data_IF_766193378836
#
_entry.id   IF_766193378836
#
_cell.length_a   1.000
_cell.length_b   1.000
_cell.length_c   1.000
_cell.angle_alpha   90.00
_cell.angle_beta   90.00
_cell.angle_gamma   90.00
#
_symmetry.space_group_name_H-M   'P 1'
#
loop_
_entity.id
_entity.type
_entity.pdbx_description
1 polymer ?
#
# COMPACT_ATOMS: atom_id res chain seq x y z
N UNK A 1 -10.36 -15.57 -9.24
CA UNK A 1 -9.25 -14.73 -8.44
C UNK A 1 -9.80 -15.12 -7.01
N UNK A 2 -8.61 -15.56 -6.17
CA UNK A 2 -8.74 -15.72 -4.88
C UNK A 2 -7.97 -14.33 -3.97
N UNK A 3 -8.52 -14.04 -3.08
CA UNK A 3 -8.19 -12.73 -2.00
C UNK A 3 -8.42 -13.02 -0.83
N UNK A 4 -6.81 -12.61 0.17
CA UNK A 4 -6.33 -12.64 1.55
C UNK A 4 -6.27 -11.67 1.89
N UNK A 5 -6.89 -11.18 2.80
CA UNK A 5 -5.75 -9.97 4.04
C UNK A 5 -5.64 -10.41 4.98
N UNK A 6 -4.90 -10.47 5.47
CA UNK A 6 -3.87 -10.56 6.48
C UNK A 6 -3.35 -9.29 7.56
N UNK A 7 -4.48 -9.36 8.82
CA UNK A 7 -3.96 -8.11 9.54
C UNK A 7 -2.59 -8.53 10.30
N UNK A 8 -1.37 -7.45 10.50
CA UNK A 8 -0.79 -8.04 11.15
C UNK A 8 -0.06 -7.12 12.08
N UNK A 9 1.26 -6.74 13.10
CA UNK A 9 1.60 -6.07 14.15
C UNK A 9 1.47 -4.55 13.45
N UNK A 10 1.47 -3.54 14.35
CA UNK A 10 1.07 -2.05 14.38
C UNK A 10 -0.36 -1.64 13.44
N UNK A 11 -1.10 -2.88 13.63
CA UNK A 11 -2.66 -2.33 12.53
C UNK A 11 -2.37 -2.39 11.30
N UNK A 12 -1.53 -2.91 10.45
CA UNK A 12 -1.07 -3.28 9.06
C UNK A 12 -1.74 -4.32 8.35
N UNK A 13 -2.32 -3.72 7.02
CA UNK A 13 -2.92 -4.86 6.11
C UNK A 13 -2.02 -5.13 5.19
N UNK A 14 -2.24 -6.57 5.33
CA UNK A 14 -0.96 -6.67 3.75
C UNK A 14 -2.20 -7.72 3.16
N UNK A 15 -2.00 -8.27 1.88
CA UNK A 15 -2.73 -8.50 1.01
C UNK A 15 -2.16 -9.86 0.26
N UNK A 16 -2.59 -11.23 -0.10
CA UNK A 16 -2.49 -11.58 -0.88
C UNK A 16 -3.18 -12.35 -1.90
N UNK A 17 -3.56 -12.06 -3.50
CA UNK A 17 -4.12 -12.40 -4.12
C UNK A 17 -3.66 -12.93 -5.63
N UNK A 18 -4.72 -13.79 -6.20
CA UNK A 18 -4.05 -14.20 -7.64
C UNK A 18 -5.13 -14.90 -8.25
N UNK A 19 -4.63 -15.28 -9.41
CA UNK A 19 -5.14 -16.08 -10.30
C UNK A 19 -4.77 -18.27 -9.99
N UNK A 20 -5.85 -18.31 -9.07
CA UNK A 20 -5.51 -20.36 -8.88
C UNK A 20 -5.14 -20.83 -10.19
N UNK A 21 -6.75 -20.50 -11.20
CA UNK A 21 -6.57 -21.45 -12.42
C UNK A 21 -5.27 -20.99 -13.11
N UNK A 22 -4.51 -20.19 -13.25
CA UNK A 22 -3.11 -20.08 -14.22
C UNK A 22 -1.89 -19.93 -13.17
N UNK A 23 -2.25 -20.29 -12.01
CA UNK A 23 -1.31 -20.57 -10.46
C UNK A 23 -0.24 -19.39 -10.28
N UNK A 24 -0.50 -18.30 -10.53
CA UNK A 24 0.16 -17.15 -9.98
C UNK A 24 -0.76 -16.01 -8.61
N UNK A 25 0.14 -15.69 -7.96
CA UNK A 25 -0.25 -14.63 -6.95
C UNK A 25 0.76 -13.87 -6.83
N UNK A 26 0.14 -12.46 -6.04
CA UNK A 26 1.11 -11.17 -6.01
C UNK A 26 0.59 -11.27 -4.22
N UNK A 27 1.74 -10.79 -3.93
CA UNK A 27 1.60 -10.05 -1.80
C UNK A 27 1.90 -8.83 -2.26
N UNK A 28 1.25 -7.97 -1.15
CA UNK A 28 1.40 -6.21 -0.57
C UNK A 28 1.82 -6.62 0.47
N UNK A 29 2.27 -5.67 0.99
CA UNK A 29 2.89 -4.88 1.93
C UNK A 29 3.08 -5.86 3.36
N UNK A 30 4.28 -6.76 3.25
CA UNK A 30 4.63 -8.05 3.56
C UNK A 30 5.50 -7.54 4.97
N UNK A 31 4.75 -7.43 6.26
CA UNK A 31 4.96 -7.56 7.71
C UNK A 31 6.35 -8.78 7.73
N UNK A 32 7.71 -7.88 8.09
CA UNK A 32 9.01 -9.09 8.39
C UNK A 32 8.45 -10.29 9.94
N UNK A 33 8.38 -11.53 9.53
CA UNK A 33 8.07 -12.43 10.19
C UNK A 33 6.49 -13.17 9.26
N UNK A 34 6.04 -12.82 8.67
CA UNK A 34 4.66 -13.33 7.93
C UNK A 34 4.79 -13.85 6.90
N UNK A 35 5.99 -14.02 6.26
CA UNK A 35 6.33 -14.62 5.16
C UNK A 35 5.88 -15.95 5.04
N UNK A 36 6.13 -16.98 6.17
CA UNK A 36 5.48 -18.24 6.16
C UNK A 36 4.49 -18.02 6.00
N UNK A 37 3.52 -17.16 6.36
CA UNK A 37 1.72 -17.49 6.29
C UNK A 37 1.48 -17.22 5.11
N UNK A 38 2.37 -15.93 3.75
CA UNK A 38 2.31 -16.30 2.27
C UNK A 38 2.74 -17.25 1.85
N UNK A 39 3.96 -17.69 2.15
CA UNK A 39 4.20 -19.03 1.76
C UNK A 39 3.15 -20.15 1.79
N UNK A 40 2.29 -20.56 2.63
CA UNK A 40 1.17 -21.46 3.09
C UNK A 40 0.23 -21.43 2.50
N UNK A 41 -0.51 -19.75 2.41
CA UNK A 41 -1.74 -19.36 1.39
C UNK A 41 -1.37 -19.66 -0.16
N UNK A 42 -0.60 -19.11 -0.47
CA UNK A 42 0.05 -19.16 -1.93
C UNK A 42 -0.11 -20.51 -2.26
N UNK A 43 0.65 -21.53 -0.96
CA UNK A 43 0.48 -22.99 -1.39
C UNK A 43 -1.00 -23.61 -1.47
N UNK A 44 -1.86 -23.33 -0.36
CA UNK A 44 -3.22 -23.84 -0.45
C UNK A 44 -3.59 -23.06 -1.54
N UNK A 45 -3.79 -22.11 -2.09
CA UNK A 45 -4.53 -21.86 -3.21
C UNK A 45 -3.88 -22.66 -4.56
N UNK A 46 -2.91 -23.42 -4.26
CA UNK A 46 -2.15 -23.75 -5.60
C UNK A 46 -1.69 -22.74 -6.79
N UNK A 47 -0.94 -21.30 -6.26
CA UNK A 47 -0.69 -20.36 -6.60
C UNK A 47 0.42 -19.49 -6.47
N UNK A 48 1.79 -20.35 -7.16
CA UNK A 48 2.84 -19.47 -6.47
C UNK A 48 3.21 -17.86 -6.83
N UNK A 49 3.75 -17.54 -5.99
CA UNK A 49 3.74 -15.65 -5.84
C UNK A 49 5.14 -15.31 -6.98
N UNK A 50 4.59 -14.26 -7.50
CA UNK A 50 5.32 -13.64 -8.54
C UNK A 50 5.53 -12.56 -8.57
N UNK A 51 4.87 -11.92 -8.06
CA UNK A 51 5.18 -10.50 -7.56
C UNK A 51 4.76 -10.46 -6.20
N UNK A 52 5.94 -9.76 -5.33
CA UNK A 52 6.24 -9.23 -3.73
C UNK A 52 5.78 -7.54 -4.31
N UNK A 53 5.01 -6.82 -4.00
CA UNK A 53 4.88 -5.17 -4.11
C UNK A 53 5.19 -4.99 -2.38
N UNK A 54 5.58 -3.69 -2.18
CA UNK A 54 5.74 -2.66 -1.12
C UNK A 54 4.73 -0.90 -2.32
N UNK A 55 3.84 -1.23 -1.62
CA UNK A 55 3.42 0.26 -1.78
C UNK A 55 4.25 1.54 -1.51
N UNK A 56 4.77 1.26 -0.82
CA UNK A 56 5.90 2.51 -0.39
C UNK A 56 7.15 2.16 0.35
N UNK A 57 8.28 2.72 0.94
CA UNK A 57 9.03 2.21 2.24
C UNK A 57 8.26 3.12 3.22
N UNK A 58 7.99 1.84 4.15
CA UNK A 58 7.14 1.91 5.40
C UNK A 58 8.23 2.46 6.09
N UNK A 59 7.50 2.80 7.18
CA UNK A 59 7.86 3.61 8.57
C UNK A 59 7.26 3.32 9.52
N UNK A 60 6.44 2.31 9.68
CA UNK A 60 6.05 1.85 11.16
C UNK A 60 6.29 0.60 10.91
N UNK A 61 7.04 -0.81 10.26
CA UNK A 61 6.87 -1.52 10.23
C UNK A 61 8.54 -2.33 9.33
N UNK A 62 8.90 -3.42 9.44
CA UNK A 62 10.27 -3.81 8.79
C UNK A 62 9.49 -4.20 7.85
N UNK A 63 9.63 -3.96 6.51
CA UNK A 63 9.63 -4.80 5.51
C UNK A 63 9.86 -6.17 5.09
N UNK A 64 8.98 -7.15 5.20
CA UNK A 64 9.04 -8.95 5.00
C UNK A 64 9.36 -9.05 3.27
N UNK A 65 8.92 -7.98 2.03
CA UNK A 65 8.97 -8.25 1.28
C UNK A 65 10.00 -9.02 0.39
N UNK A 66 11.21 -8.42 0.53
CA UNK A 66 12.46 -8.83 -0.06
C UNK A 66 13.07 -10.11 0.31
N UNK A 67 13.06 -10.82 2.03
CA UNK A 67 12.85 -11.88 1.92
C UNK A 67 11.48 -12.73 1.34
N UNK A 68 10.49 -12.68 1.61
CA UNK A 68 9.63 -12.97 0.72
C UNK A 68 9.66 -13.64 -0.56
N UNK A 69 9.97 -12.45 -1.50
CA UNK A 69 10.51 -12.38 -2.61
C UNK A 69 11.98 -13.36 -3.27
N UNK A 70 12.58 -13.43 -2.28
CA UNK A 70 13.93 -14.16 -2.23
C UNK A 70 13.74 -15.38 -1.95
N UNK A 71 12.89 -15.59 -1.13
CA UNK A 71 12.45 -17.12 -0.59
C UNK A 71 11.33 -17.64 -1.76
N UNK A 72 10.87 -17.13 -2.60
CA UNK A 72 10.12 -17.93 -3.56
C UNK A 72 10.11 -17.88 -5.08
N UNK A 73 11.11 -16.84 -5.06
CA UNK A 73 11.92 -16.56 -6.50
C UNK A 73 11.20 -15.83 -7.18
N UNK A 74 10.29 -14.66 -6.77
CA UNK A 74 9.42 -13.71 -6.56
C UNK A 74 10.27 -12.27 -7.70
N UNK A 75 9.82 -11.59 -7.87
CA UNK A 75 10.26 -10.42 -8.48
C UNK A 75 9.65 -9.38 -7.52
N UNK A 76 10.61 -8.65 -6.73
CA UNK A 76 10.15 -7.57 -5.74
C UNK A 76 10.21 -6.25 -5.98
N UNK A 77 9.08 -5.53 -5.86
CA UNK A 77 9.02 -4.11 -6.64
C UNK A 77 8.79 -3.03 -5.29
N UNK A 78 9.22 -1.49 -5.89
CA UNK A 78 8.91 -0.76 -5.11
C UNK A 78 8.77 0.61 -5.99
N UNK A 79 8.53 1.31 -6.09
CA UNK A 79 7.84 2.63 -7.37
C UNK A 79 9.55 3.06 -8.00
N UNK A 80 9.69 3.48 -8.63
CA UNK A 80 11.15 3.95 -9.75
C UNK A 80 11.83 5.09 -8.79
N UNK A 81 11.20 5.81 -8.20
CA UNK A 81 11.87 6.87 -7.34
C UNK A 81 13.13 6.56 -6.07
N UNK A 82 12.77 5.30 -5.87
CA UNK A 82 13.74 4.66 -4.96
C UNK A 82 14.89 4.20 -5.56
N UNK A 83 14.64 4.35 -7.47
CA UNK A 83 16.18 3.96 -7.65
C UNK A 83 17.66 4.83 -7.31
N UNK A 84 18.31 3.99 -7.04
CA UNK A 84 19.82 4.88 -5.87
C UNK A 84 19.72 4.96 -4.34
N UNK A 85 18.49 5.11 -4.29
CA UNK A 85 18.00 5.27 -2.68
C UNK A 85 17.84 3.71 -1.65
N UNK A 86 17.51 2.97 -2.15
CA UNK A 86 18.20 1.55 -1.92
C UNK A 86 19.11 0.83 -2.14
N UNK A 87 19.55 -0.13 -1.05
CA UNK A 87 20.91 -0.59 -1.03
C UNK A 87 20.54 -2.41 -1.76
N UNK A 88 19.52 -2.54 -2.71
CA UNK A 88 19.48 -3.88 -3.31
C UNK A 88 18.63 -3.65 -4.84
N UNK A 89 18.64 -4.89 -4.67
CA UNK A 89 18.28 -4.91 -6.38
C UNK A 89 16.42 -4.62 -6.76
N UNK A 90 16.12 -4.22 -6.96
CA UNK A 90 14.78 -4.41 -6.95
C UNK A 90 13.91 -4.30 -8.52
N UNK A 91 12.47 -4.69 -8.95
CA UNK A 91 11.84 -4.24 -9.59
C UNK A 91 11.22 -3.18 -9.82
N UNK A 92 11.33 -1.64 -10.98
CA UNK A 92 11.17 -0.32 -10.39
C UNK A 92 9.23 -0.67 -10.95
N UNK A 93 8.30 -0.24 -10.03
CA UNK A 93 7.21 0.03 -11.01
C UNK A 93 7.33 1.70 -11.18
N UNK A 94 6.57 1.84 -12.38
CA UNK A 94 6.14 3.06 -12.83
C UNK A 94 4.88 3.35 -12.60
N UNK A 95 3.97 5.07 -12.69
CA UNK A 95 2.69 5.16 -12.84
C UNK A 95 2.24 4.28 -14.52
N UNK A 96 0.85 4.02 -14.15
CA UNK A 96 0.27 3.32 -15.24
C UNK A 96 0.72 1.94 -15.73
N UNK A 97 1.91 1.59 -15.18
CA UNK A 97 2.92 0.07 -15.35
C UNK A 97 1.35 -0.61 -14.93
N UNK A 98 1.62 -2.10 -15.99
CA UNK A 98 0.72 -3.40 -15.69
C UNK A 98 1.77 -4.27 -15.20
N UNK A 99 1.06 -4.78 -14.93
CA UNK A 99 1.97 -6.33 -13.72
C UNK A 99 0.25 -7.87 -14.01
N UNK A 100 1.48 -8.81 -14.44
CA UNK A 100 0.05 -9.80 -14.95
C UNK A 100 0.35 -10.93 -14.05
N UNK A 101 -0.63 -11.74 -13.34
CA UNK A 101 -0.42 -12.49 -12.35
C UNK A 101 -1.68 -13.54 -12.89
N UNK A 102 -1.34 -14.20 -13.94
CA UNK A 102 -2.41 -14.83 -15.02
C UNK A 102 -3.68 -14.06 -15.74
N UNK A 103 -4.78 -14.18 -15.15
CA UNK A 103 -6.17 -13.67 -15.48
C UNK A 103 -6.26 -12.29 -14.25
N UNK A 104 -5.28 -12.17 -13.50
CA UNK A 104 -4.87 -11.34 -12.29
C UNK A 104 -4.41 -9.87 -13.21
N UNK A 105 -4.74 -8.68 -13.12
CA UNK A 105 -3.99 -7.25 -13.53
C UNK A 105 -3.97 -6.94 -12.85
N UNK A 106 -2.47 -6.03 -12.24
CA UNK A 106 -2.79 -4.90 -11.31
C UNK A 106 -1.71 -3.72 -12.03
N UNK A 107 -2.76 -2.90 -12.44
CA UNK A 107 -2.32 -1.54 -12.87
C UNK A 107 -1.68 -0.51 -11.70
N UNK A 108 -0.49 -0.07 -11.82
CA UNK A 108 -0.07 0.70 -11.16
C UNK A 108 -0.39 2.43 -11.14
N UNK A 109 -0.75 3.03 -9.85
CA UNK A 109 -1.21 4.47 -9.91
C UNK A 109 -0.19 5.13 -9.25
N UNK A 110 0.42 6.23 -9.58
CA UNK A 110 1.53 6.67 -8.42
C UNK A 110 0.85 7.95 -7.89
N UNK A 111 1.18 7.41 -6.09
CA UNK A 111 -0.06 8.68 -5.22
C UNK A 111 0.93 8.86 -4.45
N UNK A 112 1.21 10.13 -4.50
CA UNK A 112 2.58 10.87 -3.58
C UNK A 112 1.78 11.67 -2.86
N UNK A 113 2.36 12.02 -1.60
CA UNK A 113 1.63 12.97 -0.61
C UNK A 113 1.78 12.07 0.95
N UNK A 114 1.67 10.73 1.00
CA UNK A 114 1.88 10.16 2.18
C UNK A 114 3.70 10.00 2.67
N UNK A 115 4.16 8.82 1.09
CA UNK A 115 5.58 9.22 0.72
C UNK A 115 5.90 10.02 -0.76
N UNK A 116 6.93 10.22 -0.76
CA UNK A 116 7.14 10.57 -2.44
C UNK A 116 6.73 9.22 -3.42
N UNK A 117 7.03 8.02 -3.12
CA UNK A 117 7.24 7.05 -3.43
C UNK A 117 6.01 5.93 -3.62
N UNK A 118 4.47 6.77 -2.81
CA UNK A 118 3.52 5.69 -2.50
C UNK A 118 2.78 5.78 -3.84
N UNK A 119 2.33 4.13 -3.84
CA UNK A 119 1.50 4.04 -5.11
C UNK A 119 0.35 3.09 -4.76
N UNK A 120 -0.70 3.21 -5.13
CA UNK A 120 -1.68 2.35 -5.19
C UNK A 120 -1.79 1.39 -6.34
N UNK A 121 -2.66 0.07 -6.65
CA UNK A 121 -2.83 -1.03 -7.10
C UNK A 121 -3.85 -1.11 -7.82
N UNK A 122 -4.57 -0.71 -8.30
CA UNK A 122 -5.97 -1.17 -9.30
C UNK A 122 -6.03 -2.46 -9.28
N UNK A 123 -7.05 -3.27 -9.35
CA UNK A 123 -6.78 -4.71 -9.37
C UNK A 123 -8.09 -5.35 -10.35
N UNK A 124 -8.09 -5.95 -11.36
CA UNK A 124 -8.73 -6.46 -12.46
C UNK A 124 -8.60 -8.06 -12.19
N UNK A 125 -10.16 -9.13 -12.29
CA UNK A 125 -9.76 -9.82 -12.67
C UNK A 125 -10.81 -10.11 -14.45
N UNK A 126 -9.80 -10.41 -15.51
CA UNK A 126 -10.11 -10.28 -16.58
C UNK A 126 -11.08 -11.68 -16.65
N UNK A 127 -10.95 -12.15 -16.12
CA UNK A 127 -12.28 -13.35 -16.33
C UNK A 127 -13.59 -12.89 -16.18
N UNK A 128 -13.96 -11.35 -15.52
CA UNK A 128 -15.40 -10.61 -15.27
C UNK A 128 -15.27 -10.10 -15.88
N UNK A 129 -13.96 -8.72 -16.16
CA UNK A 129 -14.34 -7.95 -17.24
C UNK A 129 -13.14 -7.34 -16.99
N UNK A 130 -12.79 -5.76 -17.84
CA UNK A 130 -11.77 -5.12 -18.27
C UNK A 130 -11.51 -3.80 -17.22
N UNK A 131 -12.72 -3.94 -15.99
CA UNK A 131 -12.97 -2.95 -15.03
C UNK A 131 -12.06 -3.15 -13.78
N UNK A 132 -11.48 -2.50 -13.27
CA UNK A 132 -10.75 -2.58 -11.65
C UNK A 132 -12.25 -2.84 -11.07
N UNK A 133 -11.70 -4.05 -10.43
CA UNK A 133 -12.77 -4.70 -9.26
C UNK A 133 -12.01 -4.21 -7.82
N UNK A 134 -11.62 -4.14 -7.48
CA UNK A 134 -10.91 -3.09 -5.94
C UNK A 134 -9.42 -2.46 -6.49
N UNK A 135 -9.38 -1.53 -5.18
CA UNK A 135 -8.05 -0.80 -5.30
C UNK A 135 -7.52 -0.92 -3.94
N UNK A 136 -5.94 -1.59 -3.94
CA UNK A 136 -5.19 -1.39 -2.46
C UNK A 136 -4.61 -0.22 -2.91
N UNK A 137 -4.78 0.34 -1.46
CA UNK A 137 -5.04 1.70 -1.34
C UNK A 137 -3.26 2.69 -0.07
N UNK A 138 -2.56 1.38 -0.16
CA UNK A 138 -1.58 1.71 0.98
C UNK A 138 -1.65 2.71 1.46
N UNK A 139 -1.50 3.92 1.91
CA UNK A 139 -1.23 4.93 2.95
C UNK A 139 -1.71 6.28 2.43
N UNK A 140 -2.12 5.92 1.15
CA UNK A 140 -2.78 7.01 0.42
C UNK A 140 -4.31 7.13 0.67
N UNK A 141 -5.32 6.51 1.05
CA UNK A 141 -6.42 6.71 1.43
C UNK A 141 -6.86 5.34 2.68
N UNK A 142 -7.37 5.79 4.00
CA UNK A 142 -8.11 4.99 5.08
C UNK A 142 -9.28 4.73 4.70
N UNK A 143 -9.80 3.77 5.76
CA UNK A 143 -11.22 3.61 5.64
C UNK A 143 -11.85 5.41 6.72
N UNK A 144 -12.10 6.37 6.09
CA UNK A 144 -12.28 7.63 7.23
C UNK A 144 -11.47 8.60 7.36
N UNK A 145 -9.81 8.19 6.51
CA UNK A 145 -8.61 8.98 6.49
C UNK A 145 -9.02 9.14 6.18
N UNK A 146 -6.93 9.83 6.19
CA UNK A 146 -6.08 9.96 4.64
C UNK A 146 -4.59 9.04 5.59
N UNK A 147 -3.55 9.32 4.76
CA UNK A 147 -1.84 9.39 5.01
C UNK A 147 -1.35 10.40 5.94
N UNK A 148 -0.79 10.53 7.10
CA UNK A 148 -0.01 11.35 7.22
C UNK A 148 1.14 12.02 6.34
N UNK A 149 1.39 12.84 5.91
CA UNK A 149 1.87 13.94 5.30
C UNK A 149 3.75 14.12 5.60
N UNK A 150 4.00 13.99 6.79
CA UNK A 150 5.29 14.49 7.17
C UNK A 150 6.66 13.50 7.38
N UNK A 151 6.23 12.12 6.94
CA UNK A 151 7.30 11.77 6.80
C UNK A 151 8.77 11.92 5.36
N UNK A 152 8.38 12.27 5.01
CA UNK A 152 9.17 13.06 4.09
C UNK A 152 9.69 14.64 4.36
N UNK A 153 9.86 14.87 5.45
CA UNK A 153 10.14 16.14 6.31
C UNK A 153 9.66 17.97 5.05
N UNK A 154 8.21 17.55 4.65
CA UNK A 154 7.96 18.64 3.66
C UNK A 154 6.28 18.70 4.10
N UNK A 155 5.92 18.40 5.15
CA UNK A 155 4.39 18.19 5.76
C UNK A 155 3.56 18.98 4.57
N UNK A 156 3.71 20.46 4.06
CA UNK A 156 2.98 21.20 3.80
C UNK A 156 2.39 20.77 2.47
N UNK A 157 3.70 20.70 1.58
CA UNK A 157 3.58 20.19 0.14
C UNK A 157 2.92 18.62 0.11
N UNK A 158 3.69 18.00 1.04
CA UNK A 158 3.16 16.53 0.70
C UNK A 158 1.91 16.53 1.23
N UNK A 159 1.27 17.17 2.17
CA UNK A 159 -0.13 17.18 1.96
C UNK A 159 -0.80 17.88 1.20
N UNK A 160 -0.51 18.83 0.22
CA UNK A 160 -1.16 19.81 -0.80
C UNK A 160 -1.05 18.61 -1.93
N UNK A 161 0.25 17.57 -2.23
CA UNK A 161 0.20 16.25 -3.13
C UNK A 161 -0.36 15.55 -2.92
N UNK A 162 -1.00 15.13 -1.48
CA UNK A 162 -1.78 14.25 -1.43
C UNK A 162 -3.49 14.36 -1.55
N UNK A 163 -3.75 15.42 -1.89
CA UNK A 163 -4.67 16.31 -2.09
C UNK A 163 -5.10 16.11 -3.26
N UNK A 164 -4.21 16.60 -3.97
CA UNK A 164 -3.83 16.64 -5.78
C UNK A 164 -4.01 15.14 -5.86
N UNK A 165 -3.30 13.96 -5.45
CA UNK A 165 -3.25 12.70 -6.04
C UNK A 165 -4.73 12.10 -5.22
N UNK A 166 -5.13 12.32 -4.56
CA UNK A 166 -6.69 11.85 -3.95
C UNK A 166 -7.53 12.32 -4.79
N UNK A 167 -7.93 13.51 -5.29
CA UNK A 167 -9.20 14.51 -5.92
C UNK A 167 -9.38 14.03 -7.54
N UNK A 168 -7.69 13.71 -8.03
CA UNK A 168 -7.32 13.39 -9.25
C UNK A 168 -6.76 11.93 -9.88
N UNK A 169 -6.71 11.05 -8.77
CA UNK A 169 -6.26 9.61 -9.00
C UNK A 169 -7.48 9.06 -8.25
N UNK A 170 -7.36 8.91 -7.49
CA UNK A 170 -8.70 7.78 -6.62
C UNK A 170 -9.93 7.89 -6.58
N UNK A 171 -10.28 9.64 -6.72
CA UNK A 171 -11.41 9.90 -6.18
C UNK A 171 -12.19 10.45 -7.82
N UNK A 172 -11.65 9.87 -8.77
CA UNK A 172 -11.67 9.83 -9.94
C UNK A 172 -12.78 8.33 -10.37
N UNK A 173 -11.80 7.45 -9.91
CA UNK A 173 -12.73 6.35 -9.82
C UNK A 173 -13.79 5.94 -9.81
N UNK A 174 -14.60 4.51 -10.08
CA UNK A 174 -15.93 4.11 -10.27
C UNK A 174 -16.12 4.18 -8.33
N UNK A 175 -17.49 4.57 -8.07
CA UNK A 175 -17.85 5.06 -6.49
C UNK A 175 -17.91 3.68 -6.12
N UNK A 176 -18.32 2.31 -6.79
CA UNK A 176 -18.69 1.34 -5.92
C UNK A 176 -17.09 0.75 -5.98
N UNK A 177 -16.15 1.04 -6.70
CA UNK A 177 -15.03 -0.21 -6.22
C UNK A 177 -14.36 0.06 -4.79
N UNK A 178 -13.89 -1.27 -4.45
CA UNK A 178 -13.80 -1.31 -2.91
C UNK A 178 -12.17 -0.97 -2.57
N UNK A 179 -12.24 -0.27 -1.70
CA UNK A 179 -10.79 -0.01 -1.62
C UNK A 179 -10.39 -0.75 0.02
N UNK A 180 -9.03 -1.42 -0.41
CA UNK A 180 -8.16 -2.16 0.77
C UNK A 180 -6.92 -1.24 1.31
N UNK A 181 -6.65 -0.41 2.27
CA UNK A 181 -5.45 0.12 2.66
C UNK A 181 -4.62 -0.59 3.91
N UNK A 182 -3.38 0.16 3.98
CA UNK A 182 -2.67 -0.01 4.21
C UNK A 182 -2.67 -0.40 5.83
N UNK A 183 -3.36 0.12 6.33
CA UNK A 183 -3.33 0.26 7.32
C UNK A 183 -5.36 0.42 8.40
N UNK A 184 -5.45 0.13 9.47
CA UNK A 184 -6.31 0.37 10.20
C UNK A 184 -6.50 1.19 11.44
N UNK A 185 -7.47 1.13 12.30
CA UNK A 185 -7.67 2.05 13.67
C UNK A 185 -6.20 1.09 14.35
N UNK A 186 -5.89 1.98 15.55
CA UNK A 186 -4.27 1.30 16.11
C UNK A 186 -3.28 2.25 15.61
N UNK A 187 -2.90 2.13 13.91
CA UNK A 187 -2.11 2.62 13.43
C UNK A 187 -1.12 3.88 13.63
N UNK A 188 0.02 3.88 13.66
CA UNK A 188 0.66 5.67 13.80
C UNK A 188 0.38 6.62 12.40
N UNK A 189 0.09 5.86 11.26
CA UNK A 189 0.17 6.45 9.74
C UNK A 189 -1.08 7.33 9.55
N UNK A 190 -1.67 7.86 10.29
CA UNK A 190 -2.95 8.78 10.45
C UNK A 190 -3.63 8.64 11.49
N UNK A 191 -4.68 9.62 11.52
CA UNK A 191 -5.48 9.72 12.94
C UNK A 191 -7.10 9.70 11.82
N UNK A 192 -7.98 9.31 13.19
CA UNK A 192 -8.73 9.03 12.76
C UNK A 192 -9.66 7.63 12.02
N UNK A 193 -8.47 6.50 12.00
CA UNK A 193 -8.52 5.31 11.15
C UNK A 193 -9.84 4.78 11.54
N UNK A 194 -11.02 4.38 10.68
CA UNK A 194 -11.88 2.83 11.12
C UNK A 194 -10.61 1.82 11.69
N UNK A 195 -11.72 0.97 12.65
CA UNK A 195 -11.25 -0.49 12.48
C UNK A 195 -11.89 -1.50 11.34
N UNK A 196 -12.67 -0.80 10.55
CA UNK A 196 -12.97 -1.38 9.44
C UNK A 196 -12.15 -1.71 8.42
N UNK A 197 -11.71 -2.69 7.94
CA UNK A 197 -10.90 -3.06 6.50
C UNK A 197 -11.24 -3.16 5.53
N UNK A 198 -11.93 -2.02 5.05
CA UNK A 198 -11.94 -1.98 3.78
C UNK A 198 -13.55 -1.24 3.20
N UNK A 199 -13.33 -0.42 2.63
CA UNK A 199 -14.67 0.52 1.82
C UNK A 199 -14.63 0.66 0.62
N UNK A 200 -15.33 1.52 -0.02
CA UNK A 200 -15.75 1.86 -1.83
C UNK A 200 -15.37 3.46 -1.59
N UNK A 201 -14.86 3.59 -2.64
CA UNK A 201 -14.52 5.24 -3.92
C UNK A 201 -15.84 6.02 -2.94
N UNK A 202 -16.75 5.43 -3.29
CA UNK A 202 -18.07 6.23 -3.21
C UNK A 202 -18.56 6.37 -1.48
N UNK A 203 -18.40 5.66 -1.03
CA UNK A 203 -18.43 5.97 0.82
C UNK A 203 -17.40 7.31 1.44
N UNK A 204 -16.14 6.49 0.92
CA UNK A 204 -15.28 7.64 1.40
C UNK A 204 -15.31 9.43 0.78
N UNK A 205 -15.71 9.04 -0.19
CA UNK A 205 -16.49 10.50 -0.90
C UNK A 205 -17.16 11.31 -0.25
N UNK A 206 -18.60 10.32 0.30
CA UNK A 206 -19.34 10.81 1.00
C UNK A 206 -19.45 11.00 2.52
N UNK A 207 -18.54 10.50 3.28
CA UNK A 207 -18.72 10.47 4.54
C UNK A 207 -16.95 10.77 5.68
N UNK A 208 -16.38 10.44 4.56
CA UNK A 208 -14.43 10.55 4.94
C UNK A 208 -14.94 12.62 4.82
N UNK A 209 -14.05 12.94 6.23
CA UNK A 209 -14.14 14.42 6.51
C UNK A 209 -13.09 15.38 5.82
N UNK A 210 -11.82 14.25 5.40
CA UNK A 210 -10.63 15.40 4.70
C UNK A 210 -11.32 15.50 3.08
N UNK A 211 -12.25 14.21 2.46
CA UNK A 211 -12.01 14.31 1.41
C UNK A 211 -13.14 15.31 0.29
N UNK A 212 -14.11 16.06 1.74
CA UNK A 212 -14.94 16.91 1.05
C UNK A 212 -14.28 18.79 1.26
N UNK A 213 -12.90 19.01 1.89
CA UNK A 213 -12.33 20.26 2.40
C UNK A 213 -11.83 20.80 0.82
N UNK A 214 -11.74 22.08 0.64
CA UNK A 214 -10.84 22.55 0.04
C UNK A 214 -9.74 22.46 0.29
N UNK A 215 -8.47 22.56 -0.79
CA UNK A 215 -7.46 22.32 -0.76
C UNK A 215 -6.69 22.84 0.79
N UNK A 216 -6.79 24.28 0.61
CA UNK A 216 -6.03 25.23 1.91
C UNK A 216 -6.95 24.16 3.46
N UNK A 217 -7.83 24.09 3.42
CA UNK A 217 -8.37 23.76 4.55
C UNK A 217 -7.92 21.93 4.65
N UNK A 218 -8.11 21.25 4.26
CA UNK A 218 -7.16 19.97 3.53
C UNK A 218 -5.55 20.26 4.17
N UNK A 219 -4.97 20.59 3.74
CA UNK A 219 -3.70 20.94 3.86
C UNK A 219 -3.33 21.37 5.38
N UNK A 220 -4.03 22.65 6.17
CA UNK A 220 -3.95 23.10 7.20
C UNK A 220 -4.71 22.21 8.36
N UNK A 221 -5.57 21.15 7.97
CA UNK A 221 -6.36 20.10 8.87
C UNK A 221 -5.26 19.15 8.84
N UNK A 222 -4.94 18.69 8.00
CA UNK A 222 -4.00 17.60 7.67
C UNK A 222 -2.36 18.42 8.72
N UNK A 223 -2.08 19.41 8.96
CA UNK A 223 -0.67 19.45 9.17
C UNK A 223 -0.99 20.15 10.54
N UNK A 224 -1.89 20.51 11.17
CA UNK A 224 -2.49 21.11 12.45
C UNK A 224 -1.72 20.17 13.72
N UNK A 225 -2.18 18.64 13.54
CA UNK A 225 -2.08 17.99 14.82
C UNK A 225 -1.51 16.58 14.46
N UNK A 226 -0.58 16.86 14.00
CA UNK A 226 0.50 15.69 13.61
C UNK A 226 1.09 14.40 14.60
N UNK A 227 0.44 13.20 14.98
CA UNK A 227 0.89 12.47 15.43
C UNK A 227 2.50 12.75 15.82
N UNK A 228 3.06 12.73 17.44
CA UNK A 228 4.05 12.53 17.40
C UNK A 228 4.64 11.38 15.95
N UNK A 229 5.92 11.39 15.91
CA UNK A 229 6.50 10.13 15.39
C UNK A 229 7.01 9.11 16.11
N UNK A 230 6.89 7.68 15.60
CA UNK A 230 7.11 6.45 16.34
C UNK A 230 9.04 6.84 16.60
N UNK A 231 9.44 6.54 18.23
CA UNK A 231 10.88 6.54 18.19
C UNK A 231 11.63 5.39 17.30
N UNK A 232 10.98 4.27 16.99
CA UNK A 232 12.04 3.72 15.46
C UNK A 232 11.80 3.79 14.36
N UNK A 233 11.23 5.22 13.97
CA UNK A 233 10.75 5.13 12.18
C UNK A 233 12.13 5.52 11.69
N UNK A 234 13.00 6.02 11.81
CA UNK A 234 13.74 6.58 10.74
C UNK A 234 15.32 5.60 10.82
N UNK A 235 14.79 4.13 12.27
CA UNK A 235 15.63 3.02 12.36
C UNK A 235 15.05 1.63 11.33
N UNK A 236 13.58 1.84 11.41
CA UNK A 236 12.62 1.21 10.64
C UNK A 236 12.97 1.78 8.69
N UNK A 237 13.01 2.75 8.47
CA UNK A 237 12.78 3.31 7.19
C UNK A 237 14.55 3.19 6.41
N UNK A 238 15.14 3.43 7.67
CA UNK A 238 17.27 2.97 7.21
C UNK A 238 17.09 1.85 7.22
N UNK A 239 16.36 0.81 7.59
CA UNK A 239 16.40 -0.78 7.42
C UNK A 239 15.95 -1.43 6.65
N UNK A 240 14.80 -0.47 6.29
CA UNK A 240 13.97 -0.52 4.70
C UNK A 240 14.78 0.07 3.61
N UNK A 241 14.95 0.32 3.62
CA UNK A 241 15.96 1.23 2.66
C UNK A 241 17.57 0.10 2.35
N UNK A 242 17.87 -0.98 3.32
CA UNK A 242 18.85 -1.42 3.23
C UNK A 242 18.65 -2.40 2.93
N UNK A 243 17.48 -3.13 2.96
CA UNK A 243 17.03 -4.50 2.85
C UNK A 243 17.50 -5.51 3.35
N UNK A 244 17.76 -5.08 5.28
CA UNK A 244 18.00 -5.56 6.31
C UNK A 244 16.76 -5.54 7.22
N UNK A 245 16.38 -6.40 7.89
CA UNK A 245 15.98 -6.38 8.91
C UNK A 245 16.39 -7.08 10.15
N UNK A 246 16.19 -6.32 11.02
CA UNK A 246 16.87 -6.59 12.32
C UNK A 246 16.57 -8.15 12.79
N UNK A 247 17.43 -8.78 13.58
CA UNK A 247 16.79 -10.09 14.20
C UNK A 247 15.98 -9.67 15.19
N UNK A 248 14.28 -10.40 14.51
CA UNK A 248 12.96 -10.34 15.84
C UNK A 248 13.46 -10.59 17.12
N UNK A 249 14.10 -10.15 18.15
CA UNK A 249 14.09 -11.05 19.02
C UNK A 249 13.02 -11.64 19.83
#
# INVERSE_FOLDING_TARGET
MFFRQRPAANATLSYLFGCAGLQKAVAVDVVAGDEDWFIEEAQRAGAPIVHVIDTHVHADHYSGGPELARRVGAAYHLHESNIGRVGFDFSPLRDGQRLEAGNVVVDVIHTPGHTPDSVCLAVRDLRRGDEPWFVITGDTLFVGAVGRPDLAGQEREMAAQLYDTLQSRLLSLPPELEIYPGHQAGSACGAGLSGKPASTIGFEKRFNPMLSMSREAFVTALTAEIPPQPEDMARIVEANLRGVVPAIA
#
